data_IF_176577390859
#
_entry.id   IF_176577390859
#
_cell.length_a   1.000
_cell.length_b   1.000
_cell.length_c   1.000
_cell.angle_alpha   90.00
_cell.angle_beta   90.00
_cell.angle_gamma   90.00
#
_symmetry.space_group_name_H-M   'P 1'
#
loop_
_entity.id
_entity.type
_entity.pdbx_description
1 polymer ?
#
# COMPACT_ATOMS: atom_id res chain seq x y z
N UNK A 1 27.87 23.79 27.85
CA UNK A 1 27.19 22.32 27.22
C UNK A 1 26.08 22.56 26.34
N UNK A 2 25.75 22.11 25.35
CA UNK A 2 24.96 21.88 24.38
C UNK A 2 24.13 20.76 25.31
N UNK A 3 22.67 20.97 25.37
CA UNK A 3 21.61 19.86 25.15
C UNK A 3 21.22 19.55 24.27
N UNK A 4 20.96 17.86 23.90
CA UNK A 4 19.96 17.67 23.03
C UNK A 4 18.70 17.80 23.57
N UNK A 5 17.61 18.20 22.46
CA UNK A 5 16.05 18.05 22.63
C UNK A 5 15.67 16.65 22.42
N UNK A 6 14.66 16.27 22.87
CA UNK A 6 13.70 14.90 22.49
C UNK A 6 14.13 14.82 20.69
N UNK A 7 13.85 15.56 20.28
CA UNK A 7 13.19 15.38 18.58
C UNK A 7 14.95 15.48 17.48
N UNK A 8 16.31 15.43 18.58
CA UNK A 8 17.86 15.24 18.09
C UNK A 8 17.69 17.15 17.81
N UNK A 9 17.16 17.71 17.74
CA UNK A 9 17.65 19.16 18.06
C UNK A 9 19.17 19.95 19.14
N UNK A 10 20.08 20.07 18.37
CA UNK A 10 20.73 20.48 19.40
C UNK A 10 20.04 22.23 20.18
N UNK A 11 20.02 21.90 21.30
CA UNK A 11 19.66 22.75 22.65
C UNK A 11 21.02 23.71 22.75
N UNK A 12 21.13 25.28 22.26
CA UNK A 12 22.72 26.30 22.84
C UNK A 12 21.86 26.17 24.55
N UNK A 13 23.25 26.34 25.14
CA UNK A 13 23.08 26.62 26.70
C UNK A 13 23.53 27.62 27.03
N UNK A 14 22.39 27.83 28.05
CA UNK A 14 22.43 29.32 29.23
C UNK A 14 22.91 30.49 29.35
N UNK A 15 22.12 31.15 29.16
CA UNK A 15 22.19 32.59 29.29
C UNK A 15 21.70 33.54 28.23
N UNK A 16 20.65 33.15 27.54
CA UNK A 16 19.90 33.61 26.48
C UNK A 16 18.46 33.27 27.06
N UNK A 17 17.86 34.39 26.89
CA UNK A 17 16.31 34.16 27.32
C UNK A 17 15.40 34.06 26.45
N UNK A 18 16.09 33.96 24.59
CA UNK A 18 15.07 33.38 23.93
C UNK A 18 15.41 31.86 24.28
N UNK A 19 15.93 31.13 24.88
CA UNK A 19 16.53 29.90 24.85
C UNK A 19 15.70 29.04 25.43
N UNK A 20 15.42 29.79 26.66
CA UNK A 20 14.46 29.06 27.63
C UNK A 20 13.20 28.66 27.31
N UNK A 21 12.65 29.55 26.28
CA UNK A 21 11.08 29.29 25.55
C UNK A 21 10.96 28.55 24.08
N UNK A 22 12.30 28.09 23.92
CA UNK A 22 12.98 27.21 22.56
C UNK A 22 12.41 26.02 23.00
N UNK A 23 12.84 24.93 24.01
CA UNK A 23 12.08 23.81 24.23
C UNK A 23 10.07 24.12 24.45
N UNK A 24 9.50 24.78 24.51
CA UNK A 24 8.53 25.02 24.78
C UNK A 24 7.89 25.40 23.33
N UNK A 25 9.00 25.96 22.53
CA UNK A 25 8.26 26.56 21.58
C UNK A 25 8.54 25.32 20.18
N UNK A 26 9.62 24.41 20.05
CA UNK A 26 9.43 23.49 19.89
C UNK A 26 8.67 22.59 19.84
N UNK A 27 8.46 22.07 20.71
CA UNK A 27 7.59 21.11 21.62
C UNK A 27 5.83 21.29 20.99
N UNK A 28 5.34 22.85 20.98
CA UNK A 28 4.47 23.57 20.28
C UNK A 28 4.29 23.77 18.79
N UNK A 29 5.21 23.45 17.97
CA UNK A 29 4.94 23.84 16.89
C UNK A 29 5.43 22.39 16.04
N UNK A 30 5.12 20.96 16.67
CA UNK A 30 5.01 19.44 16.15
C UNK A 30 6.09 19.14 15.44
N UNK A 31 7.84 20.07 15.62
CA UNK A 31 8.69 19.49 14.34
C UNK A 31 8.90 17.93 13.96
N UNK A 32 9.10 18.01 12.92
CA UNK A 32 9.35 16.82 12.57
C UNK A 32 10.41 16.69 12.49
N UNK A 33 11.22 15.34 13.49
CA UNK A 33 11.96 15.03 13.58
C UNK A 33 13.19 14.07 12.63
N UNK A 34 13.83 14.19 11.78
CA UNK A 34 14.92 13.76 10.93
C UNK A 34 15.34 12.12 11.64
N UNK A 35 15.07 11.23 11.39
CA UNK A 35 15.50 9.84 12.17
C UNK A 35 15.84 9.14 10.76
N UNK A 36 17.47 8.36 10.43
CA UNK A 36 17.80 7.53 10.02
C UNK A 36 17.05 6.07 9.62
N UNK A 37 16.19 5.85 10.47
CA UNK A 37 15.25 4.72 10.37
C UNK A 37 14.31 4.29 11.31
N UNK A 38 13.95 3.51 11.42
CA UNK A 38 12.44 3.26 12.48
C UNK A 38 13.49 3.46 13.62
N UNK A 39 14.45 2.64 13.47
CA UNK A 39 15.13 2.10 14.90
C UNK A 39 15.77 3.28 15.70
N UNK A 40 16.28 4.20 14.29
CA UNK A 40 16.50 5.59 15.64
C UNK A 40 15.81 6.36 16.01
N UNK A 41 14.44 6.47 15.25
CA UNK A 41 12.90 6.91 15.57
C UNK A 41 12.64 6.31 16.84
N UNK A 42 12.62 5.29 17.25
CA UNK A 42 11.96 4.66 18.42
C UNK A 42 13.27 5.14 19.70
N UNK A 43 14.41 5.18 19.24
CA UNK A 43 15.25 5.08 20.33
C UNK A 43 15.48 6.70 21.03
N UNK A 44 15.01 7.62 20.00
CA UNK A 44 14.30 9.24 20.15
C UNK A 44 13.12 9.44 20.92
N UNK A 45 11.89 8.04 20.51
CA UNK A 45 10.79 8.24 21.78
C UNK A 45 11.57 7.42 23.04
N UNK A 46 12.23 6.89 23.09
CA UNK A 46 12.39 6.20 24.66
C UNK A 46 13.27 7.31 25.13
N UNK A 47 13.94 8.10 24.69
CA UNK A 47 14.25 9.42 25.00
C UNK A 47 13.59 9.92 25.58
N UNK A 48 12.94 10.75 24.44
CA UNK A 48 11.61 11.33 25.17
C UNK A 48 10.66 11.26 25.92
N UNK A 49 10.51 9.81 26.39
CA UNK A 49 9.61 8.92 27.66
C UNK A 49 10.66 9.50 29.17
N UNK A 50 11.96 9.02 28.63
CA UNK A 50 12.67 9.23 29.94
C UNK A 50 12.51 10.80 30.21
N UNK A 51 12.65 11.55 29.71
CA UNK A 51 12.43 13.24 29.58
C UNK A 51 11.17 13.32 30.25
N UNK A 52 10.03 12.98 30.14
CA UNK A 52 8.64 13.38 30.15
C UNK A 52 8.20 13.93 29.20
N UNK A 53 8.64 13.52 27.92
CA UNK A 53 7.78 14.00 26.62
C UNK A 53 7.34 13.17 25.96
N UNK A 54 6.59 12.09 26.61
CA UNK A 54 6.48 11.07 25.44
C UNK A 54 5.11 11.32 24.89
N UNK A 55 5.31 10.93 23.59
CA UNK A 55 3.90 11.24 22.79
C UNK A 55 2.58 11.00 22.66
N UNK A 56 1.75 11.55 22.46
CA UNK A 56 0.19 10.91 22.98
C UNK A 56 -0.57 11.30 21.95
N UNK A 57 -1.88 10.67 21.72
CA UNK A 57 -2.44 11.01 20.71
C UNK A 57 -2.83 12.39 20.88
N UNK A 58 -2.69 13.44 21.73
CA UNK A 58 -3.25 14.44 21.37
C UNK A 58 -1.95 15.53 20.75
N UNK A 59 -0.81 14.94 21.06
CA UNK A 59 0.77 15.80 21.21
C UNK A 59 0.72 14.28 20.58
N UNK A 60 1.08 13.80 19.13
CA UNK A 60 1.59 13.03 18.86
C UNK A 60 3.65 13.47 17.98
N UNK A 61 4.23 12.47 17.90
CA UNK A 61 5.85 13.02 17.50
C UNK A 61 5.72 12.50 16.09
N UNK A 62 6.11 13.44 15.27
CA UNK A 62 6.47 12.92 13.47
C UNK A 62 7.97 12.92 13.42
N UNK A 63 8.27 11.85 12.57
CA UNK A 63 9.51 11.31 11.81
C UNK A 63 9.50 11.33 10.44
N UNK A 64 10.72 12.07 9.68
CA UNK A 64 10.81 12.23 8.67
C UNK A 64 11.97 10.62 8.23
N UNK A 65 11.42 9.53 7.79
CA UNK A 65 12.69 8.74 7.77
C UNK A 65 13.32 8.22 6.20
N UNK A 66 14.12 8.78 5.10
CA UNK A 66 14.28 8.89 4.02
C UNK A 66 13.07 9.21 3.38
N UNK A 67 12.60 10.29 3.47
CA UNK A 67 11.11 10.79 2.69
C UNK A 67 9.93 10.46 3.28
N UNK A 68 9.91 9.69 4.09
CA UNK A 68 8.96 8.89 4.03
C UNK A 68 8.30 9.21 5.84
N UNK A 69 7.03 9.95 5.81
CA UNK A 69 6.77 10.89 6.76
C UNK A 69 5.72 9.64 8.18
N UNK A 70 6.60 9.49 9.31
CA UNK A 70 6.11 8.51 10.29
C UNK A 70 5.38 9.47 11.53
N UNK A 71 4.45 9.12 12.06
CA UNK A 71 3.83 9.31 12.86
C UNK A 71 3.52 8.43 14.40
N UNK A 72 4.27 8.59 15.34
CA UNK A 72 4.24 8.18 16.76
C UNK A 72 3.20 8.90 17.78
N UNK A 73 1.72 8.06 18.38
CA UNK A 73 0.72 8.31 19.36
C UNK A 73 1.03 8.46 20.80
N UNK A 74 2.05 7.57 20.70
CA UNK A 74 2.34 6.79 22.53
C UNK A 74 2.32 5.26 22.23
N UNK A 75 1.53 4.79 21.34
CA UNK A 75 1.05 3.14 21.80
C UNK A 75 2.38 2.53 21.90
N UNK A 76 2.36 1.24 22.30
CA UNK A 76 3.46 0.77 22.39
C UNK A 76 2.70 -1.34 22.03
N UNK A 77 3.21 -1.83 20.89
CA UNK A 77 3.25 -3.11 20.75
C UNK A 77 4.55 -4.29 21.16
N UNK A 78 4.39 -5.29 21.70
CA UNK A 78 5.46 -6.24 22.28
C UNK A 78 6.44 -5.36 22.72
N UNK A 79 6.23 -3.78 23.28
CA UNK A 79 7.35 -3.13 24.10
C UNK A 79 8.07 -2.12 23.57
N UNK A 80 7.83 -2.13 22.03
CA UNK A 80 8.25 -1.16 21.08
C UNK A 80 7.15 -0.42 20.46
N UNK A 81 7.88 0.87 20.34
CA UNK A 81 6.75 2.23 19.92
C UNK A 81 6.40 1.41 18.38
N UNK A 82 5.02 1.85 18.51
CA UNK A 82 4.14 1.90 16.76
C UNK A 82 4.62 3.16 15.84
N UNK A 83 4.50 3.38 14.95
CA UNK A 83 5.24 4.32 13.72
C UNK A 83 4.14 4.01 12.92
N UNK A 84 3.17 5.01 12.77
CA UNK A 84 2.61 4.66 11.47
C UNK A 84 3.11 5.66 10.50
N UNK A 85 2.92 5.44 9.14
CA UNK A 85 3.46 5.69 7.54
C UNK A 85 2.09 6.88 7.36
N UNK A 86 2.22 7.84 7.33
CA UNK A 86 1.47 9.08 6.96
C UNK A 86 1.13 9.67 5.47
N UNK A 87 2.25 9.25 4.42
CA UNK A 87 2.21 10.37 3.31
C UNK A 87 2.19 9.01 1.95
N UNK A 88 2.13 7.95 2.06
CA UNK A 88 2.39 7.06 1.11
C UNK A 88 1.16 6.02 0.37
N UNK A 89 -0.01 6.80 0.37
CA UNK A 89 -0.95 6.14 -0.10
C UNK A 89 -0.93 6.51 -1.59
N UNK A 90 -1.04 4.94 -2.48
CA UNK A 90 -0.66 5.62 -3.45
C UNK A 90 -1.71 4.65 -4.71
N UNK A 91 -2.39 5.14 -5.93
CA UNK A 91 -2.61 4.92 -6.61
C UNK A 91 -2.39 4.22 -7.43
N UNK A 92 -2.16 2.71 -8.21
CA UNK A 92 -1.78 2.34 -9.53
C UNK A 92 -2.33 1.51 -10.36
N UNK A 93 -2.58 1.92 -11.63
CA UNK A 93 -3.09 1.33 -12.81
C UNK A 93 -2.65 0.64 -14.01
N UNK A 94 -2.82 -0.24 -14.09
CA UNK A 94 -2.43 -0.92 -15.57
C UNK A 94 -3.37 -1.07 -16.24
N UNK A 95 -2.76 -0.81 -18.10
CA UNK A 95 -3.99 -1.65 -18.92
C UNK A 95 -4.02 -2.82 -19.35
N UNK A 96 -4.82 -3.22 -20.76
CA UNK A 96 -4.75 -4.70 -21.09
C UNK A 96 -3.02 -4.78 -21.28
N UNK A 97 -2.90 -6.30 -21.26
CA UNK A 97 -1.51 -6.47 -21.73
C UNK A 97 -1.48 -6.45 -23.30
N UNK A 98 -0.01 -6.12 -23.52
CA UNK A 98 -0.02 -6.30 -25.11
C UNK A 98 -0.23 -7.38 -25.56
N UNK A 99 -0.57 -7.84 -26.89
CA UNK A 99 -0.79 -9.09 -27.71
C UNK A 99 -2.52 -9.57 -27.28
N UNK A 100 -3.25 -9.09 -26.55
CA UNK A 100 -4.52 -9.52 -26.88
C UNK A 100 -5.41 -9.76 -27.87
N UNK A 101 -5.64 -10.79 -28.77
CA UNK A 101 -6.26 -10.68 -29.74
C UNK A 101 -7.63 -10.24 -29.59
N UNK A 102 -8.83 -9.77 -30.41
CA UNK A 102 -9.87 -9.40 -30.44
C UNK A 102 -10.56 -10.81 -30.16
N UNK A 103 -9.83 -12.33 -30.71
CA UNK A 103 -10.17 -13.64 -30.65
C UNK A 103 -9.44 -14.45 -29.86
N UNK A 104 -9.77 -14.25 -28.63
CA UNK A 104 -9.04 -15.47 -27.78
C UNK A 104 -9.45 -16.70 -27.42
N UNK A 105 -9.25 -17.61 -28.01
CA UNK A 105 -9.11 -18.75 -27.45
C UNK A 105 -8.85 -19.14 -26.33
N UNK A 106 -9.48 -19.58 -24.94
CA UNK A 106 -9.44 -19.87 -24.02
C UNK A 106 -9.64 -21.81 -23.61
N UNK A 107 -8.72 -21.99 -23.03
CA UNK A 107 -8.64 -23.63 -23.51
C UNK A 107 -9.57 -24.14 -22.16
N UNK A 108 -10.09 -25.54 -22.06
CA UNK A 108 -10.81 -26.29 -21.29
C UNK A 108 -10.11 -25.98 -19.46
N UNK A 109 -10.60 -25.55 -18.29
CA UNK A 109 -9.51 -25.24 -17.35
C UNK A 109 -8.64 -24.52 -17.32
N UNK A 110 -8.29 -23.50 -18.79
CA UNK A 110 -7.67 -22.38 -19.05
C UNK A 110 -7.63 -21.50 -18.29
N UNK A 111 -6.33 -20.14 -18.36
CA UNK A 111 -6.96 -18.76 -17.97
C UNK A 111 -6.05 -17.73 -19.00
N UNK A 112 -6.18 -16.95 -18.89
CA UNK A 112 -6.20 -15.80 -20.28
C UNK A 112 -5.30 -14.54 -18.90
N UNK A 113 -4.48 -14.41 -18.94
CA UNK A 113 -3.90 -13.23 -18.20
C UNK A 113 -4.74 -11.98 -18.93
N UNK A 114 -5.60 -10.49 -18.60
CA UNK A 114 -5.91 -9.67 -19.20
C UNK A 114 -5.06 -8.10 -18.96
N UNK A 115 -4.58 -8.19 -17.64
CA UNK A 115 -3.94 -7.47 -17.29
C UNK A 115 -3.07 -7.66 -15.87
N UNK A 116 -1.65 -7.10 -15.05
CA UNK A 116 -1.08 -7.19 -14.54
C UNK A 116 -0.78 -5.96 -14.09
N UNK A 117 -0.36 -6.07 -12.60
CA UNK A 117 0.71 -5.02 -11.99
C UNK A 117 1.50 -5.48 -10.81
N UNK A 118 2.57 -4.99 -10.99
CA UNK A 118 3.58 -4.92 -10.13
C UNK A 118 3.63 -4.17 -9.19
N UNK A 119 3.31 -4.19 -7.62
CA UNK A 119 3.22 -3.41 -6.85
C UNK A 119 5.18 -3.22 -6.28
N UNK A 120 5.51 -1.84 -6.36
CA UNK A 120 7.08 -1.69 -6.11
C UNK A 120 7.08 -2.00 -4.75
N UNK A 121 8.80 -2.63 -4.35
CA UNK A 121 8.82 -3.19 -2.66
C UNK A 121 8.69 -1.56 -2.13
N UNK A 122 8.24 -1.89 -0.78
CA UNK A 122 8.37 -0.68 0.34
C UNK A 122 9.01 -1.24 1.49
N UNK A 123 9.77 -0.77 2.55
CA UNK A 123 10.38 -1.08 3.48
C UNK A 123 9.51 -1.02 5.02
N UNK A 124 7.85 -1.18 4.38
CA UNK A 124 6.63 -1.24 5.32
C UNK A 124 5.45 -1.78 5.07
N UNK A 125 5.08 -2.80 5.74
CA UNK A 125 3.96 -3.81 5.25
C UNK A 125 2.44 -2.37 4.76
N UNK A 126 1.99 -3.06 3.75
CA UNK A 126 0.51 -2.03 3.11
C UNK A 126 -0.82 -3.19 3.09
N UNK A 127 -1.76 -2.73 3.05
CA UNK A 127 -2.53 -3.16 2.80
C UNK A 127 -3.49 -2.18 1.28
N UNK A 128 -4.22 -3.35 0.43
CA UNK A 128 -4.52 -2.39 -0.48
C UNK A 128 -5.82 -3.15 -1.17
N UNK A 129 -6.25 -2.38 -1.98
CA UNK A 129 -7.89 -2.68 -2.58
C UNK A 129 -8.05 -2.82 -3.91
N UNK A 130 -7.61 -3.85 -4.77
CA UNK A 130 -7.74 -4.23 -6.09
C UNK A 130 -9.07 -3.84 -6.64
N UNK A 131 -9.53 -3.00 -8.25
CA UNK A 131 -10.40 -2.96 -8.77
C UNK A 131 -9.80 -3.99 -10.39
N UNK A 132 -10.67 -4.35 -10.59
CA UNK A 132 -10.63 -5.00 -12.02
C UNK A 132 -11.69 -5.07 -12.97
N UNK A 133 -11.64 -4.24 -14.18
CA UNK A 133 -12.83 -4.37 -15.04
C UNK A 133 -12.06 -4.87 -16.59
N UNK A 134 -13.14 -5.89 -17.30
CA UNK A 134 -12.91 -6.26 -18.01
C UNK A 134 -13.95 -6.27 -19.34
N UNK A 135 -13.90 -5.81 -20.62
CA UNK A 135 -14.68 -6.22 -21.06
C UNK A 135 -14.43 -7.41 -22.49
N UNK A 136 -15.45 -8.42 -21.88
CA UNK A 136 -15.88 -9.57 -23.12
C UNK A 136 -17.17 -9.96 -23.64
N UNK A 137 -16.80 -10.38 -24.81
CA UNK A 137 -17.78 -11.08 -25.44
C UNK A 137 -17.41 -12.91 -25.43
N UNK A 138 -18.54 -13.00 -25.12
CA UNK A 138 -18.86 -14.93 -24.55
C UNK A 138 -19.56 -15.44 -25.76
N UNK A 139 -19.42 -15.77 -26.64
CA UNK A 139 -19.68 -16.53 -27.56
C UNK A 139 -20.72 -17.49 -27.10
N UNK A 140 -20.35 -19.19 -26.87
CA UNK A 140 -20.71 -19.67 -25.83
C UNK A 140 -19.90 -20.13 -24.69
N UNK A 141 -20.96 -20.38 -23.82
CA UNK A 141 -20.89 -21.22 -22.54
C UNK A 141 -20.67 -19.84 -21.47
N UNK A 142 -20.00 -20.04 -20.18
CA UNK A 142 -19.43 -19.16 -19.07
C UNK A 142 -17.87 -19.20 -18.84
N UNK A 143 -17.54 -17.75 -18.92
CA UNK A 143 -16.30 -17.28 -18.42
C UNK A 143 -16.24 -16.24 -16.97
N UNK A 144 -15.32 -16.54 -16.26
CA UNK A 144 -14.94 -15.96 -15.48
C UNK A 144 -14.11 -14.91 -15.36
N UNK A 145 -14.36 -13.43 -14.89
CA UNK A 145 -13.14 -12.77 -14.39
C UNK A 145 -12.73 -13.22 -13.54
N UNK A 146 -11.29 -13.37 -12.87
CA UNK A 146 -10.77 -13.65 -12.02
C UNK A 146 -9.73 -12.41 -11.36
N UNK A 147 -9.49 -11.91 -10.39
CA UNK A 147 -8.51 -11.14 -9.56
C UNK A 147 -7.44 -12.10 -8.41
N UNK A 148 -6.54 -12.34 -9.22
CA UNK A 148 -5.29 -12.78 -8.14
C UNK A 148 -4.54 -11.84 -7.34
N UNK A 149 -4.66 -11.58 -5.92
CA UNK A 149 -4.08 -10.78 -5.23
C UNK A 149 -2.73 -10.95 -4.85
N UNK A 150 -2.19 -12.11 -5.30
CA UNK A 150 -0.83 -12.77 -5.41
C UNK A 150 -0.61 -13.70 -6.81
N UNK A 151 0.10 -13.36 -7.31
CA UNK A 151 -0.20 -14.33 -8.73
C UNK A 151 0.81 -15.55 -8.69
N UNK A 152 1.25 -16.02 -7.24
CA UNK A 152 1.47 -17.66 -7.50
C UNK A 152 0.46 -18.38 -6.95
N UNK A 153 -0.61 -18.10 -6.37
CA UNK A 153 -2.17 -18.42 -5.98
C UNK A 153 -3.36 -18.59 -6.66
N UNK A 154 -3.61 -19.39 -7.81
CA UNK A 154 -4.79 -19.05 -8.14
C UNK A 154 -5.97 -19.99 -7.62
N UNK A 155 -5.46 -20.55 -5.93
CA UNK A 155 -6.63 -20.75 -5.36
C UNK A 155 -7.15 -19.70 -4.80
N UNK A 156 -6.87 -18.97 -4.38
CA UNK A 156 -7.63 -17.47 -3.33
C UNK A 156 -7.90 -16.53 -4.92
N UNK A 157 -8.80 -16.87 -5.41
CA UNK A 157 -9.05 -15.51 -6.52
C UNK A 157 -10.83 -14.83 -6.31
N UNK A 158 -10.41 -13.52 -6.43
CA UNK A 158 -12.17 -12.98 -6.30
C UNK A 158 -12.74 -12.95 -7.54
N UNK A 159 -13.63 -13.82 -7.91
CA UNK A 159 -14.73 -13.38 -9.26
C UNK A 159 -15.49 -13.01 -9.38
N UNK A 160 -15.75 -12.78 -10.53
CA UNK A 160 -16.89 -12.39 -11.43
C UNK A 160 -17.68 -13.07 -12.78
N UNK A 161 -18.61 -13.54 -13.59
CA UNK A 161 -19.13 -13.95 -14.21
C UNK A 161 -19.38 -13.58 -15.04
N UNK A 162 -19.30 -13.70 -16.66
CA UNK A 162 -19.62 -13.87 -17.45
C UNK A 162 -20.58 -14.56 -18.38
N UNK A 163 -21.70 -14.46 -18.78
CA UNK A 163 -22.78 -15.42 -19.26
C UNK A 163 -22.81 -15.08 -20.70
N UNK A 164 -23.44 -16.37 -21.09
CA UNK A 164 -23.32 -16.38 -22.80
C UNK A 164 -24.68 -15.29 -22.94
N UNK A 165 -24.43 -14.30 -23.69
CA UNK A 165 -25.35 -13.78 -24.58
C UNK A 165 -24.61 -12.74 -25.30
N UNK A 166 -23.86 -11.76 -25.76
CA UNK A 166 -23.22 -10.99 -25.93
C UNK A 166 -21.82 -10.19 -25.05
N UNK A 167 -22.05 -8.83 -25.38
CA UNK A 167 -21.58 -7.87 -24.94
C UNK A 167 -21.00 -7.68 -22.95
N UNK A 168 -20.38 -8.05 -22.52
CA UNK A 168 -20.30 -7.75 -21.06
C UNK A 168 -18.92 -7.35 -20.22
N UNK A 169 -19.26 -6.30 -19.51
CA UNK A 169 -18.54 -5.91 -18.54
C UNK A 169 -18.25 -6.57 -17.37
N UNK A 170 -17.38 -7.20 -17.25
CA UNK A 170 -16.79 -7.82 -15.92
C UNK A 170 -16.19 -6.84 -14.87
N UNK A 171 -16.23 -6.75 -13.23
CA UNK A 171 -15.87 -6.24 -12.69
C UNK A 171 -15.58 -7.00 -11.24
N UNK A 172 -14.75 -6.71 -11.03
CA UNK A 172 -14.40 -7.74 -9.61
C UNK A 172 -13.43 -6.77 -8.91
N UNK A 173 -13.81 -7.11 -7.36
CA UNK A 173 -13.11 -6.34 -6.37
C UNK A 173 -12.43 -7.23 -5.40
N UNK A 174 -10.72 -6.99 -5.25
CA UNK A 174 -10.08 -7.97 -4.02
C UNK A 174 -9.15 -6.74 -3.33
N UNK A 175 -9.02 -7.92 -2.23
CA UNK A 175 -7.56 -6.76 -1.34
C UNK A 175 -7.23 -8.10 -1.21
N UNK A 176 -5.91 -7.34 0.09
CA UNK A 176 -4.82 -8.35 0.57
C UNK A 176 -4.03 -7.11 1.17
N UNK A 177 -2.91 -8.08 1.67
CA UNK A 177 -1.66 -7.54 2.51
C UNK A 177 -0.57 -7.59 1.94
N UNK A 178 0.39 -6.38 2.10
CA UNK A 178 1.94 -6.60 1.63
C UNK A 178 2.53 -6.87 3.11
N UNK A 179 3.47 -7.62 2.97
CA UNK A 179 4.27 -7.32 3.65
C UNK A 179 5.24 -6.47 3.90
N UNK A 180 6.71 -5.86 4.55
CA UNK A 180 7.78 -5.26 4.42
C UNK A 180 8.79 -5.67 3.96
N UNK A 181 9.28 -4.86 2.41
CA UNK A 181 10.04 -5.48 1.84
C UNK A 181 9.62 -6.81 0.77
N UNK A 182 8.47 -7.14 0.72
CA UNK A 182 7.53 -8.07 0.03
C UNK A 182 7.33 -7.43 -1.55
N UNK A 183 7.95 -8.14 -2.53
CA UNK A 183 7.30 -7.95 -3.61
C UNK A 183 6.09 -8.60 -4.40
N UNK A 184 5.09 -7.79 -4.61
CA UNK A 184 3.49 -8.37 -5.08
C UNK A 184 3.49 -8.12 -6.52
N UNK A 185 2.49 -8.90 -7.17
CA UNK A 185 2.08 -8.52 -8.49
C UNK A 185 0.02 -9.09 -8.15
N UNK A 186 -0.26 -8.34 -8.85
CA UNK A 186 -2.05 -8.55 -8.64
C UNK A 186 -2.13 -8.42 -10.02
N UNK A 187 -2.79 -9.73 -10.35
CA UNK A 187 -3.34 -10.33 -11.82
C UNK A 187 -4.81 -9.99 -11.74
N UNK A 188 -5.03 -9.90 -12.96
CA UNK A 188 -6.23 -10.10 -13.71
C UNK A 188 -6.77 -10.93 -14.72
N UNK A 189 -7.66 -11.83 -14.62
CA UNK A 189 -7.42 -13.20 -15.87
C UNK A 189 -8.70 -13.44 -16.13
N UNK A 190 -8.86 -13.88 -16.95
CA UNK A 190 -10.30 -14.95 -17.92
C UNK A 190 -9.85 -15.93 -17.59
N UNK A 191 -10.79 -16.66 -16.97
CA UNK A 191 -10.83 -18.59 -16.79
C UNK A 191 -12.18 -19.07 -17.43
N UNK A 192 -12.00 -20.28 -18.17
CA UNK A 192 -12.81 -20.84 -19.01
C UNK A 192 -13.30 -22.40 -18.49
N UNK A 193 -13.93 -22.44 -17.60
CA UNK A 193 -14.17 -24.01 -17.46
C UNK A 193 -14.26 -25.35 -18.45
N UNK A 194 -14.79 -24.61 -19.83
CA UNK A 194 -14.61 -25.38 -20.99
C UNK A 194 -14.16 -24.93 -22.04
N UNK A 195 -13.66 -25.17 -23.23
CA UNK A 195 -12.95 -24.84 -24.14
C UNK A 195 -13.98 -23.81 -24.91
N UNK A 196 -13.52 -22.31 -25.33
CA UNK A 196 -14.77 -21.50 -25.70
C UNK A 196 -13.55 -20.02 -26.17
N UNK A 197 -14.35 -19.65 -27.18
CA UNK A 197 -13.97 -18.26 -27.92
C UNK A 197 -14.21 -17.44 -26.69
N UNK A 198 -13.57 -16.35 -26.61
CA UNK A 198 -13.77 -14.96 -26.05
C UNK A 198 -13.21 -13.79 -26.74
N UNK A 199 -13.70 -12.88 -27.24
CA UNK A 199 -13.18 -11.96 -27.37
C UNK A 199 -12.82 -11.03 -26.58
N UNK A 200 -11.79 -10.65 -26.40
CA UNK A 200 -11.13 -9.61 -25.51
C UNK A 200 -10.70 -8.56 -26.13
N UNK A 201 -11.09 -7.36 -25.63
CA UNK A 201 -10.49 -6.00 -26.17
C UNK A 201 -9.51 -5.51 -25.27
N UNK A 202 -8.26 -5.42 -26.31
CA UNK A 202 -7.20 -4.77 -25.93
C UNK A 202 -7.02 -3.45 -25.49
N UNK A 203 -8.32 -2.56 -25.78
CA UNK A 203 -8.70 -1.09 -25.46
C UNK A 203 -8.85 -1.26 -24.23
N UNK A 204 -9.52 0.49 -23.93
CA UNK A 204 -9.38 1.41 -22.55
C UNK A 204 -10.25 0.71 -21.84
N UNK A 205 -10.84 -0.62 -22.08
CA UNK A 205 -11.81 -1.10 -21.29
C UNK A 205 -11.36 -2.51 -20.47
N UNK A 206 -10.51 -2.38 -20.63
CA UNK A 206 -9.30 -3.64 -19.66
C UNK A 206 -8.80 -2.67 -18.53
N UNK A 207 -9.06 -2.62 -17.16
CA UNK A 207 -8.03 -2.14 -16.42
C UNK A 207 -7.99 -2.52 -14.99
N UNK A 208 -6.69 -2.61 -14.09
CA UNK A 208 -6.41 -3.27 -13.26
C UNK A 208 -6.30 -1.88 -12.52
N UNK A 209 -6.80 -1.59 -11.44
CA UNK A 209 -6.31 -0.75 -9.84
C UNK A 209 -6.17 -0.99 -8.87
N UNK A 210 -4.95 -0.31 -8.39
CA UNK A 210 -5.02 -0.86 -6.49
C UNK A 210 -4.36 0.41 -6.01
N UNK A 211 -5.32 0.52 -4.56
CA UNK A 211 -4.92 1.55 -4.40
C UNK A 211 -4.55 0.92 -3.09
N UNK A 212 -3.18 1.22 -2.29
CA UNK A 212 -2.49 0.97 -1.90
C UNK A 212 -2.30 2.43 -0.20
N UNK A 213 -2.61 1.26 0.86
CA UNK A 213 -2.79 2.21 1.95
C UNK A 213 -1.41 1.15 2.78
N UNK A 214 -0.53 2.45 3.57
CA UNK A 214 0.49 1.60 4.72
C UNK A 214 -0.19 1.09 5.62
N UNK A 215 -0.33 0.13 6.24
CA UNK A 215 -0.47 -0.61 7.39
C UNK A 215 0.70 0.08 8.06
N UNK A 216 0.00 -0.26 9.56
CA UNK A 216 0.98 0.62 10.77
C UNK A 216 1.77 -0.62 11.44
N UNK A 217 2.95 0.03 11.49
CA UNK A 217 3.98 -0.65 11.32
C UNK A 217 4.30 -0.73 12.75
N UNK A 218 4.78 -1.74 13.10
CA UNK A 218 5.29 -2.14 14.95
C UNK A 218 6.57 -2.38 14.47
#
# INVERSE_FOLDING_TARGET
MSSQHWNGATIPTAGDPLLEAWPAFADSVGTIAKAESVASARAMLDRAQTTGHAPTTSKPAYFDIGGILYRSDGAKTGGAWVLSVMNENQTLTAGAVSGLSPRTSVGGGGWVKVSELQIPVKPYARSFIAFGNCWARVRSGEADLELYPDNTAKSTSFKSRFHDSGDANGFVVGYGTIRAGEQRTVGLYVYAASALSIDLSSDSWTQLTVQLSPSTVV
#
